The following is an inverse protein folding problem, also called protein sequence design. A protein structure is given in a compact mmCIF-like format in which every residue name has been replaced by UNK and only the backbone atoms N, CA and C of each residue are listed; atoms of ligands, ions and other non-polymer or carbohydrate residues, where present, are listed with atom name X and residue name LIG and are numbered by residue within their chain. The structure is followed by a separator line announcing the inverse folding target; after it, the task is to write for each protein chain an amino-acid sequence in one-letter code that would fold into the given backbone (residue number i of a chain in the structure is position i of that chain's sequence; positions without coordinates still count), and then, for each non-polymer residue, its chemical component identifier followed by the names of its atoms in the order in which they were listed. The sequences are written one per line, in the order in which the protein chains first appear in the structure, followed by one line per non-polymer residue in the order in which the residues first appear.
data_IF_400801283743
#
_entry.id   IF_400801283743
#
_cell.length_a   1.000
_cell.length_b   1.000
_cell.length_c   1.000
_cell.angle_alpha   90.00
_cell.angle_beta   90.00
_cell.angle_gamma   90.00
#
_symmetry.space_group_name_H-M   'P 1'
#
loop_
_entity.id
_entity.type
_entity.pdbx_description
1 polymer ?
#
# COMPACT_ATOMS: atom_id res chain seq x y z
N UNK A 1 14.81 31.95 13.35
CA UNK A 1 15.00 32.60 11.81
C UNK A 1 15.52 32.04 10.56
N UNK A 2 14.52 31.95 9.92
CA UNK A 2 15.23 31.56 9.07
C UNK A 2 15.52 32.47 7.61
N UNK A 3 16.74 32.27 7.08
CA UNK A 3 17.07 33.43 6.32
C UNK A 3 15.49 33.29 4.82
N UNK A 4 15.39 34.64 4.65
CA UNK A 4 14.12 34.61 3.53
C UNK A 4 14.57 33.94 2.38
N UNK A 5 13.79 33.33 1.34
CA UNK A 5 13.86 32.45 -0.05
C UNK A 5 13.60 34.28 -0.73
N UNK A 6 14.54 34.49 -1.70
CA UNK A 6 14.12 34.90 -2.36
C UNK A 6 13.33 35.20 -3.02
N UNK A 7 12.27 36.27 -3.49
CA UNK A 7 10.95 35.84 -4.19
C UNK A 7 11.48 35.70 -5.92
N UNK A 8 11.85 34.37 -6.62
CA UNK A 8 11.95 34.09 -7.73
C UNK A 8 13.27 33.54 -8.78
N UNK A 9 14.07 32.63 -7.55
CA UNK A 9 15.13 32.01 -8.22
C UNK A 9 14.43 30.48 -8.14
N UNK A 10 13.68 29.47 -8.23
CA UNK A 10 13.18 28.87 -7.77
C UNK A 10 12.84 28.30 -9.78
N UNK A 11 12.62 27.13 -9.64
CA UNK A 11 12.19 26.87 -10.73
C UNK A 11 10.03 27.02 -11.22
N UNK A 12 9.87 26.89 -10.01
CA UNK A 12 8.48 26.94 -9.91
C UNK A 12 8.30 29.06 -10.32
N UNK A 13 8.64 29.38 -9.39
CA UNK A 13 8.78 30.92 -9.82
C UNK A 13 9.01 30.92 -11.55
N UNK A 14 10.24 30.62 -11.91
CA UNK A 14 10.40 30.63 -13.29
C UNK A 14 9.46 30.12 -14.05
N UNK A 15 8.62 29.32 -13.94
CA UNK A 15 7.89 28.70 -15.01
C UNK A 15 6.12 29.83 -15.04
N UNK A 16 6.01 30.30 -13.72
CA UNK A 16 4.61 31.04 -13.24
C UNK A 16 5.11 32.58 -13.86
N UNK A 17 6.44 33.17 -13.96
CA UNK A 17 6.70 34.40 -14.59
C UNK A 17 6.80 34.07 -15.85
N UNK A 18 7.02 32.60 -16.29
CA UNK A 18 6.94 32.30 -17.71
C UNK A 18 5.57 31.91 -18.18
N UNK A 19 4.62 31.80 -17.88
CA UNK A 19 3.32 32.59 -18.08
C UNK A 19 2.30 31.34 -17.64
N UNK A 20 2.86 30.49 -17.22
CA UNK A 20 2.10 28.72 -17.19
C UNK A 20 1.51 28.81 -16.04
N UNK A 21 0.17 28.61 -15.96
CA UNK A 21 -1.01 28.37 -15.41
C UNK A 21 -0.48 27.72 -14.13
N UNK A 22 -0.54 27.78 -12.95
CA UNK A 22 -0.73 26.65 -11.60
C UNK A 22 -0.81 24.93 -12.04
N UNK A 23 -2.22 25.21 -12.38
CA UNK A 23 -2.51 23.83 -13.27
C UNK A 23 -1.45 23.37 -13.99
N UNK A 24 -1.38 23.83 -15.32
CA UNK A 24 -0.24 23.53 -16.02
C UNK A 24 1.34 23.27 -15.34
N UNK A 25 1.56 24.04 -14.42
CA UNK A 25 3.05 23.20 -13.33
C UNK A 25 2.79 21.92 -13.57
N UNK A 26 1.59 21.96 -12.30
CA UNK A 26 1.57 20.97 -11.40
C UNK A 26 1.25 19.60 -12.85
N UNK A 27 0.90 19.47 -13.62
CA UNK A 27 0.70 18.33 -14.76
C UNK A 27 1.55 18.24 -15.58
N UNK A 28 3.14 19.07 -15.52
CA UNK A 28 4.13 19.19 -16.21
C UNK A 28 5.40 18.14 -15.05
N UNK A 29 5.01 18.67 -13.73
CA UNK A 29 5.36 18.38 -12.93
C UNK A 29 5.43 16.27 -12.42
N UNK A 30 4.04 16.24 -12.78
CA UNK A 30 3.84 15.21 -12.51
C UNK A 30 4.05 14.07 -14.02
N UNK A 31 4.43 14.90 -14.50
CA UNK A 31 4.93 13.76 -15.81
C UNK A 31 6.25 13.29 -15.57
N UNK A 32 7.48 14.59 -15.36
CA UNK A 32 8.42 14.46 -15.15
C UNK A 32 8.43 13.69 -13.56
N UNK A 33 7.79 13.98 -12.86
CA UNK A 33 7.92 12.71 -11.70
C UNK A 33 7.90 11.64 -12.17
N UNK A 34 6.57 11.25 -12.82
CA UNK A 34 6.47 9.82 -13.57
C UNK A 34 7.40 9.34 -14.26
N UNK A 35 7.89 10.02 -15.41
CA UNK A 35 8.99 9.70 -16.13
C UNK A 35 10.21 9.83 -15.47
N UNK A 36 10.49 10.35 -14.54
CA UNK A 36 11.87 9.94 -13.58
C UNK A 36 12.13 8.85 -12.70
N UNK A 37 10.89 8.59 -12.12
CA UNK A 37 10.54 7.54 -11.32
C UNK A 37 10.43 6.15 -11.58
N UNK A 38 10.22 6.14 -13.05
CA UNK A 38 10.65 5.17 -14.07
C UNK A 38 11.87 4.77 -14.28
N UNK A 39 12.54 5.56 -14.52
CA UNK A 39 14.15 5.42 -15.50
C UNK A 39 14.75 5.05 -13.91
N UNK A 40 14.91 6.21 -13.11
CA UNK A 40 15.41 6.21 -11.82
C UNK A 40 15.02 4.58 -11.02
N UNK A 41 14.08 3.77 -10.90
CA UNK A 41 13.30 2.88 -10.72
C UNK A 41 14.26 1.51 -11.49
N UNK A 42 14.17 1.88 -12.22
CA UNK A 42 14.41 0.50 -13.68
C UNK A 42 16.64 0.93 -13.43
N UNK A 43 16.87 1.99 -13.37
CA UNK A 43 18.38 2.02 -12.94
C UNK A 43 18.84 1.53 -11.60
N UNK A 44 18.14 2.00 -10.71
CA UNK A 44 18.32 1.06 -9.40
C UNK A 44 18.25 -0.28 -9.26
N UNK A 45 17.26 -0.59 -10.17
CA UNK A 45 16.89 -2.30 -10.34
C UNK A 45 17.85 -3.03 -10.89
N UNK A 46 18.31 -2.20 -11.89
CA UNK A 46 19.50 -2.97 -12.86
C UNK A 46 21.05 -2.88 -11.87
N UNK A 47 21.31 -2.26 -11.01
CA UNK A 47 21.88 -1.58 -10.19
C UNK A 47 22.35 -2.45 -8.96
N UNK A 48 21.30 -3.22 -8.74
CA UNK A 48 21.09 -3.56 -7.62
C UNK A 48 21.29 -5.11 -8.36
N UNK A 49 20.84 -5.57 -9.41
CA UNK A 49 20.98 -6.77 -10.10
C UNK A 49 22.33 -7.03 -10.53
N UNK A 50 22.89 -5.78 -10.62
CA UNK A 50 24.59 -5.71 -11.51
C UNK A 50 25.49 -6.51 -9.74
N UNK A 51 24.82 -5.38 -8.67
CA UNK A 51 25.50 -5.47 -7.40
C UNK A 51 24.88 -7.17 -7.04
N UNK A 52 24.14 -8.00 -7.59
CA UNK A 52 23.54 -9.01 -7.03
C UNK A 52 23.26 -9.16 -5.57
N UNK A 53 22.74 -7.74 -5.32
CA UNK A 53 21.64 -7.47 -3.86
C UNK A 53 20.30 -8.21 -4.09
N UNK A 54 20.12 -8.75 -2.92
CA UNK A 54 18.66 -9.13 -2.91
C UNK A 54 17.77 -8.25 -1.58
N UNK A 55 16.94 -7.66 -2.23
CA UNK A 55 16.09 -7.13 -1.64
C UNK A 55 15.01 -7.81 -1.64
N UNK A 56 14.41 -7.70 0.14
CA UNK A 56 13.44 -8.57 0.31
C UNK A 56 12.45 -7.20 0.83
N UNK A 57 10.95 -7.54 1.18
CA UNK A 57 9.89 -6.38 1.28
C UNK A 57 9.06 -7.67 2.06
N UNK A 58 9.47 -7.40 3.81
CA UNK A 58 9.17 -8.15 4.20
C UNK A 58 7.50 -7.44 5.14
N UNK A 59 6.80 -7.85 4.10
CA UNK A 59 5.27 -8.04 4.10
C UNK A 59 4.79 -8.36 5.71
N UNK A 60 4.91 -9.46 6.47
CA UNK A 60 4.75 -9.45 7.71
C UNK A 60 5.29 -8.16 9.08
N UNK A 61 5.91 -7.75 8.47
CA UNK A 61 7.24 -6.85 9.65
C UNK A 61 6.52 -5.54 9.13
N UNK A 62 5.92 -5.46 8.18
CA UNK A 62 5.42 -3.66 7.09
C UNK A 62 4.22 -4.04 7.96
N UNK A 63 3.31 -5.09 7.58
CA UNK A 63 1.97 -4.75 8.55
C UNK A 63 1.51 -5.11 10.08
N UNK A 64 2.84 -4.69 10.61
CA UNK A 64 2.50 -4.87 12.08
C UNK A 64 3.65 -3.49 12.57
N UNK A 65 3.92 -2.58 11.74
CA UNK A 65 4.88 -1.08 12.29
C UNK A 65 4.17 -0.41 12.64
N UNK A 66 4.15 -0.01 14.56
CA UNK A 66 3.16 0.93 14.99
C UNK A 66 3.50 2.30 14.36
N UNK A 67 4.52 2.26 13.60
CA UNK A 67 4.86 3.87 13.34
C UNK A 67 3.48 3.81 12.09
N UNK A 68 3.31 3.26 11.49
CA UNK A 68 2.30 2.79 10.42
C UNK A 68 0.56 2.44 10.74
N UNK A 69 1.12 1.55 11.78
CA UNK A 69 -0.51 0.94 12.07
C UNK A 69 -0.94 1.85 13.14
N UNK A 70 -0.44 2.45 13.92
CA UNK A 70 -0.68 2.67 15.40
C UNK A 70 0.04 1.77 16.70
N UNK A 71 -0.77 2.11 17.87
CA UNK A 71 -0.08 1.73 19.10
C UNK A 71 -0.68 0.05 19.12
N UNK A 72 -1.68 -0.10 18.14
CA UNK A 72 -2.42 -1.37 18.42
C UNK A 72 -2.12 -1.81 17.42
N UNK A 73 -1.26 -1.87 16.58
CA UNK A 73 -0.36 -2.50 15.34
C UNK A 73 -0.41 -4.13 15.59
N UNK A 74 -0.02 -4.70 16.83
CA UNK A 74 -0.12 -5.95 17.02
C UNK A 74 -1.20 -6.86 17.50
N UNK A 75 -2.24 -6.01 17.85
CA UNK A 75 -3.82 -6.18 18.14
C UNK A 75 -4.35 -6.75 16.10
N UNK A 76 -5.48 -7.78 16.70
CA UNK A 76 -6.42 -7.63 15.41
C UNK A 76 -7.32 -6.75 16.25
N UNK A 77 -7.34 -5.58 15.69
CA UNK A 77 -8.16 -4.72 14.96
C UNK A 77 -9.38 -4.40 14.18
N UNK A 78 -10.58 -5.43 13.77
CA UNK A 78 -11.27 -5.38 13.09
C UNK A 78 -12.00 -4.05 12.32
N UNK A 79 -12.08 -2.64 13.62
CA UNK A 79 -12.67 -1.79 13.45
C UNK A 79 -11.89 -1.06 12.76
N UNK A 80 -10.46 -0.72 12.60
CA UNK A 80 -9.33 0.31 11.40
C UNK A 80 -9.67 -0.12 10.02
N UNK A 81 -10.21 -0.94 10.16
CA UNK A 81 -10.67 -1.05 8.59
C UNK A 81 -12.30 -0.39 8.19
N UNK A 82 -13.10 -0.09 9.55
CA UNK A 82 -14.71 0.29 9.30
C UNK A 82 -14.29 1.49 8.45
N UNK A 83 -13.52 2.57 7.86
CA UNK A 83 -13.61 3.75 6.78
C UNK A 83 -12.81 3.08 5.74
N UNK A 84 -12.93 1.81 5.34
CA UNK A 84 -12.51 1.40 4.40
C UNK A 84 -10.50 1.30 4.08
N UNK A 85 -10.57 0.60 3.55
CA UNK A 85 -8.81 0.34 3.24
C UNK A 85 -7.34 1.29 3.24
N UNK A 86 -8.18 2.53 2.33
CA UNK A 86 -7.32 3.53 2.11
C UNK A 86 -6.95 4.18 3.59
N UNK A 87 -7.98 4.13 4.59
CA UNK A 87 -7.57 5.05 6.05
C UNK A 87 -7.23 3.82 7.13
N UNK A 88 -6.99 2.90 6.79
CA UNK A 88 -6.79 1.87 7.67
C UNK A 88 -5.55 2.11 8.49
N UNK A 89 -4.65 2.61 7.45
CA UNK A 89 -3.14 2.74 8.16
C UNK A 89 -2.72 4.59 7.96
N UNK A 90 -1.94 5.14 8.06
CA UNK A 90 -0.96 6.37 8.12
C UNK A 90 -0.79 6.73 6.60
N UNK A 91 -0.27 5.27 5.66
CA UNK A 91 0.19 5.08 4.31
C UNK A 91 -0.71 4.55 3.62
N UNK A 92 -0.46 4.05 2.36
CA UNK A 92 -1.28 3.11 1.97
C UNK A 92 -0.48 1.60 1.69
N UNK A 93 0.05 1.27 2.75
CA UNK A 93 0.83 -0.13 3.53
C UNK A 93 0.39 -1.13 3.44
N UNK A 94 -0.87 -0.98 2.98
CA UNK A 94 -2.05 -2.90 2.68
C UNK A 94 -2.00 -3.25 1.42
N UNK A 95 -1.42 -4.27 1.66
CA UNK A 95 -0.68 -5.23 0.76
C UNK A 95 -0.84 -6.45 0.69
N UNK A 96 -1.45 -7.28 1.29
CA UNK A 96 -1.40 -9.03 1.95
C UNK A 96 -0.77 -9.42 0.62
N UNK A 97 -1.23 -9.31 -0.48
CA UNK A 97 -0.91 -10.56 -1.49
C UNK A 97 0.08 -9.61 -2.87
N UNK A 98 0.91 -8.30 -2.19
CA UNK A 98 2.16 -8.10 -2.75
C UNK A 98 1.32 -6.80 -3.62
N UNK A 99 2.53 -6.30 -4.31
CA UNK A 99 1.86 -5.12 -5.03
C UNK A 99 2.54 -4.94 -6.24
N UNK A 100 2.07 -3.86 -7.51
CA UNK A 100 2.89 -3.81 -8.54
C UNK A 100 2.52 -5.13 -9.23
N UNK A 101 2.99 -4.92 -10.55
CA UNK A 101 2.95 -6.28 -11.86
C UNK A 101 3.77 -7.60 -11.13
N UNK A 102 3.78 -7.64 -10.11
CA UNK A 102 4.40 -9.00 -9.57
C UNK A 102 2.97 -9.30 -8.56
N UNK A 103 2.12 -8.48 -8.43
CA UNK A 103 0.70 -9.02 -7.51
C UNK A 103 0.59 -10.36 -7.45
N UNK A 104 0.24 -10.79 -6.18
CA UNK A 104 0.03 -12.55 -6.68
C UNK A 104 -1.53 -12.59 -7.46
N UNK A 105 -1.41 -13.83 -8.26
CA UNK A 105 -2.17 -13.82 -9.83
C UNK A 105 -3.65 -14.08 -9.13
N UNK A 106 -3.68 -15.14 -7.48
CA UNK A 106 -4.78 -15.50 -7.05
C UNK A 106 -5.65 -14.28 -6.39
N UNK A 107 -4.86 -13.29 -6.28
CA UNK A 107 -5.17 -11.75 -5.11
C UNK A 107 -7.12 -12.15 -5.01
N UNK A 108 -7.77 -11.70 -6.50
CA UNK A 108 -9.02 -11.84 -7.07
C UNK A 108 -9.74 -12.81 -6.63
N UNK A 109 -9.31 -14.22 -6.75
CA UNK A 109 -9.81 -15.26 -6.35
C UNK A 109 -10.07 -15.51 -4.71
N UNK A 110 -9.31 -15.27 -4.21
CA UNK A 110 -8.52 -15.44 -2.89
C UNK A 110 -9.55 -14.53 -1.96
N UNK A 111 -9.75 -13.10 -2.69
CA UNK A 111 -10.64 -12.06 -2.04
C UNK A 111 -12.12 -12.37 -1.88
N UNK A 112 -12.48 -12.78 -3.16
CA UNK A 112 -14.06 -13.47 -3.77
C UNK A 112 -13.84 -14.37 -2.64
N UNK A 113 -13.41 -15.83 -2.45
CA UNK A 113 -13.57 -16.74 -1.62
C UNK A 113 -13.72 -16.23 -0.23
N UNK A 114 -12.59 -15.83 0.58
CA UNK A 114 -12.86 -14.91 1.57
C UNK A 114 -13.65 -14.40 1.78
N UNK A 115 -14.72 -13.42 0.70
CA UNK A 115 -16.20 -12.54 0.96
C UNK A 115 -17.24 -13.57 1.10
N UNK A 116 -17.14 -14.68 0.20
CA UNK A 116 -17.85 -15.76 0.15
C UNK A 116 -18.10 -16.37 1.66
N UNK A 117 -17.14 -16.92 2.54
CA UNK A 117 -16.92 -17.32 3.38
C UNK A 117 -17.33 -16.55 4.35
N UNK A 118 -17.21 -15.53 4.75
CA UNK A 118 -17.35 -14.89 5.74
C UNK A 118 -18.71 -14.28 5.64
N UNK A 119 -18.79 -13.99 4.25
CA UNK A 119 -20.89 -13.65 3.83
C UNK A 119 -21.68 -14.78 4.51
N UNK A 120 -20.94 -16.13 4.58
CA UNK A 120 -21.81 -17.36 5.47
C UNK A 120 -21.84 -17.24 6.59
N UNK A 121 -20.99 -16.91 7.06
CA UNK A 121 -20.67 -16.46 8.68
C UNK A 121 -21.56 -15.63 9.04
N UNK A 122 -21.06 -14.55 8.84
CA UNK A 122 -22.04 -13.22 8.65
C UNK A 122 -24.00 -13.78 8.54
N UNK A 123 -24.51 -14.53 7.82
CA UNK A 123 -25.52 -14.88 7.29
C UNK A 123 -26.22 -16.05 8.39
N UNK A 124 -25.14 -16.49 9.22
CA UNK A 124 -25.57 -17.44 10.42
C UNK A 124 -25.96 -18.70 9.36
N UNK A 125 -25.09 -18.98 7.89
CA UNK A 125 -25.42 -19.91 7.51
C UNK A 125 -24.03 -21.16 7.73
N UNK A 126 -23.43 -20.76 8.28
CA UNK A 126 -22.31 -21.82 9.02
C UNK A 126 -22.41 -21.39 10.42
N UNK A 127 -22.44 -22.02 11.54
CA UNK A 127 -21.86 -22.27 12.21
C UNK A 127 -20.70 -22.56 12.62
N UNK A 128 -19.78 -21.47 13.06
CA UNK A 128 -18.53 -21.81 13.16
C UNK A 128 -18.23 -22.70 14.44
N UNK A 129 -19.33 -22.60 15.59
CA UNK A 129 -18.94 -23.02 16.86
C UNK A 129 -18.98 -24.75 17.18
N UNK A 130 -20.03 -25.32 15.93
CA UNK A 130 -20.07 -26.66 15.30
C UNK A 130 -19.47 -27.04 14.44
N UNK A 131 -18.43 -26.12 13.71
CA UNK A 131 -17.60 -26.64 12.63
C UNK A 131 -16.45 -27.61 13.31
N UNK A 132 -16.13 -26.51 14.81
CA UNK A 132 -14.95 -27.23 15.82
C UNK A 132 -15.37 -28.41 15.98
N UNK A 133 -16.29 -28.61 16.81
CA UNK A 133 -16.99 -30.22 17.20
C UNK A 133 -17.05 -31.19 16.02
N UNK A 134 -17.09 -30.79 14.95
CA UNK A 134 -17.50 -31.53 13.68
C UNK A 134 -15.90 -31.97 13.52
N UNK A 135 -14.66 -31.17 13.40
CA UNK A 135 -13.44 -31.28 13.32
C UNK A 135 -12.57 -32.07 14.12
N UNK A 136 -12.87 -31.97 15.35
CA UNK A 136 -12.47 -32.83 16.59
C UNK A 136 -13.05 -34.24 16.69
N UNK A 137 -14.01 -34.34 16.06
CA UNK A 137 -14.55 -35.88 15.91
C UNK A 137 -14.43 -36.39 15.05
N UNK A 138 -13.88 -36.02 14.49
CA UNK A 138 -13.73 -36.83 12.63
C UNK A 138 -11.74 -36.88 12.91
N UNK A 139 -11.15 -36.94 13.60
CA UNK A 139 -9.73 -37.91 13.85
C UNK A 139 -9.88 -38.87 14.62
N UNK A 140 -9.51 -40.09 13.93
CA UNK A 140 -9.24 -41.55 14.28
C UNK A 140 -9.32 -42.13 15.44
#
# INVERSE_FOLDING_TARGET
MRRGVSKSDDIIGLLLKGGLSTTEIIEECKEFYLAGQDTTTAFLSWALVALRVQVAVPTYIAHRDPRVWGDDALMFNPNRFSEGVSKAAKESLYFPFGWGARMCIGNNFGMAEAKLILSQIALGKDDVNNMHKKRMNQSF
#
